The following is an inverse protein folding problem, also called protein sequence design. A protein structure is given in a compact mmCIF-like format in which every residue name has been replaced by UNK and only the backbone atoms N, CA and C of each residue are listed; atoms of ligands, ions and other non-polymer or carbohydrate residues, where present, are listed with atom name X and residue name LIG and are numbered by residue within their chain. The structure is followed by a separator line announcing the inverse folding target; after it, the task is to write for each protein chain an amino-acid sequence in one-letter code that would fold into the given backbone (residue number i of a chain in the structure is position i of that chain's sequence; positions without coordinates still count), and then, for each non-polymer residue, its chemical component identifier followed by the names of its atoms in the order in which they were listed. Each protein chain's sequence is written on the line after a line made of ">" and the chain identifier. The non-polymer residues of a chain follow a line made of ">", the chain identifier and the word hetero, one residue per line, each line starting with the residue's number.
data_IF_649706654691
#
_entry.id   IF_649706654691
#
_cell.length_a   1.000
_cell.length_b   1.000
_cell.length_c   1.000
_cell.angle_alpha   90.00
_cell.angle_beta   90.00
_cell.angle_gamma   90.00
#
_symmetry.space_group_name_H-M   'P 1'
#
loop_
_entity.id
_entity.type
_entity.pdbx_description
1 polymer ?
#
# COMPACT_ATOMS: atom_id res chain seq x y z
N UNK A 1 5.56 1.68 -16.33
CA UNK A 1 5.77 1.66 -15.84
C UNK A 1 5.93 0.96 -14.17
N UNK A 2 6.57 -0.10 -14.05
CA UNK A 2 6.05 -0.45 -12.37
C UNK A 2 6.95 -0.61 -11.46
N UNK A 3 6.81 0.03 -10.36
CA UNK A 3 7.89 0.23 -9.80
C UNK A 3 8.53 -0.64 -8.15
N UNK A 4 9.65 -1.16 -8.07
CA UNK A 4 9.76 -1.89 -6.66
C UNK A 4 8.98 -1.31 -5.70
N UNK A 5 8.36 -1.56 -4.65
CA UNK A 5 7.61 -1.26 -3.54
C UNK A 5 6.50 -1.36 -3.67
N UNK A 6 5.75 -0.92 -5.44
CA UNK A 6 4.56 -0.45 -5.70
C UNK A 6 3.27 -1.40 -4.96
N UNK A 7 2.66 -1.51 -4.45
CA UNK A 7 1.29 -2.14 -4.32
C UNK A 7 0.10 -2.01 -5.30
N UNK A 8 -0.28 -3.32 -5.76
CA UNK A 8 -1.02 -3.29 -6.89
C UNK A 8 -2.04 -4.07 -5.98
N UNK A 9 -3.72 -3.92 -6.60
CA UNK A 9 -4.51 -4.42 -6.41
C UNK A 9 -5.96 -4.87 -7.31
N UNK A 10 -6.22 -6.10 -8.03
CA UNK A 10 -7.26 -6.43 -8.72
C UNK A 10 -9.10 -5.64 -8.06
N UNK A 11 -9.23 -5.05 -9.04
CA UNK A 11 -11.06 -4.59 -8.24
C UNK A 11 -11.73 -5.51 -8.44
N UNK A 12 -11.71 -6.52 -9.62
CA UNK A 12 -12.26 -7.68 -9.76
C UNK A 12 -12.18 -8.91 -8.78
N UNK A 13 -11.00 -9.19 -8.53
CA UNK A 13 -10.91 -10.58 -7.39
C UNK A 13 -10.44 -10.27 -6.71
N UNK A 14 -10.32 -9.00 -6.05
CA UNK A 14 -9.48 -8.63 -4.79
C UNK A 14 -8.02 -9.43 -4.58
N UNK A 15 -7.14 -10.03 -4.79
CA UNK A 15 -6.09 -10.37 -5.26
C UNK A 15 -5.19 -8.47 -5.29
N UNK A 16 -3.94 -8.66 -4.25
CA UNK A 16 -3.66 -7.65 -4.13
C UNK A 16 -1.45 -8.38 -4.02
N UNK A 17 -1.06 -7.25 -4.81
CA UNK A 17 0.73 -7.82 -5.01
C UNK A 17 1.48 -6.99 -4.58
N UNK A 18 2.54 -6.98 -3.98
CA UNK A 18 3.51 -6.11 -4.35
C UNK A 18 4.74 -6.49 -4.88
N UNK A 19 5.26 -5.26 -5.79
CA UNK A 19 6.56 -5.47 -6.68
C UNK A 19 7.87 -5.53 -6.08
N UNK A 20 8.56 -6.60 -6.25
CA UNK A 20 9.87 -6.28 -5.79
C UNK A 20 11.07 -6.62 -7.09
N UNK A 21 10.79 -6.97 -8.16
CA UNK A 21 11.81 -5.79 -9.29
C UNK A 21 10.72 -5.48 -10.16
N UNK A 22 11.03 -3.94 -10.63
CA UNK A 22 10.32 -3.33 -11.20
C UNK A 22 10.24 -3.28 -13.37
N UNK A 23 9.71 -2.96 -14.19
CA UNK A 23 9.79 -2.76 -15.13
C UNK A 23 9.00 -2.30 -16.30
N UNK A 24 9.10 -1.97 -17.27
CA UNK A 24 8.34 -0.60 -18.28
C UNK A 24 6.66 -1.45 -18.34
N UNK A 25 6.44 -2.72 -18.61
CA UNK A 25 5.02 -2.85 -18.63
C UNK A 25 3.86 -2.81 -17.40
N UNK A 26 2.94 -3.24 -17.28
CA UNK A 26 1.24 -3.03 -17.10
C UNK A 26 1.21 -4.22 -16.25
N UNK A 27 1.04 -4.27 -15.00
CA UNK A 27 0.15 -4.67 -14.34
C UNK A 27 -1.37 -5.27 -14.79
N UNK A 28 -1.71 -6.92 -15.24
CA UNK A 28 -2.80 -7.30 -15.53
C UNK A 28 -3.59 -8.64 -15.08
N UNK A 29 -4.77 -8.32 -14.36
CA UNK A 29 -5.48 -9.40 -13.38
C UNK A 29 -6.84 -8.84 -14.23
N UNK A 30 -7.29 -10.65 -14.18
CA UNK A 30 -8.49 -10.45 -14.68
C UNK A 30 -9.47 -9.97 -16.03
N UNK A 31 -7.94 -9.57 -16.70
CA UNK A 31 -7.98 -9.61 -18.55
C UNK A 31 -7.90 -7.59 -18.31
N UNK A 32 -7.77 -6.75 -17.32
CA UNK A 32 -7.94 -5.67 -16.94
C UNK A 32 -6.46 -5.15 -16.09
N UNK A 33 -6.04 -3.80 -16.47
CA UNK A 33 -5.23 -3.60 -15.71
C UNK A 33 -5.29 -3.20 -14.15
N UNK A 34 -4.03 -4.11 -13.11
CA UNK A 34 -4.60 -3.53 -12.19
C UNK A 34 -4.54 -2.04 -11.21
N UNK A 35 -5.45 -1.53 -10.11
CA UNK A 35 -4.79 -0.82 -9.90
C UNK A 35 -3.84 -0.43 -8.73
N UNK A 36 -2.86 0.16 -9.48
CA UNK A 36 -1.79 1.25 -8.17
C UNK A 36 -2.45 2.12 -6.67
N UNK A 37 -2.07 1.12 -5.86
CA UNK A 37 -2.53 1.85 -4.35
C UNK A 37 -1.42 2.89 -3.90
N UNK A 38 -1.83 3.63 -4.20
CA UNK A 38 -0.96 5.16 -3.85
C UNK A 38 -1.08 5.68 -2.79
N UNK A 39 -0.60 5.29 -1.08
CA UNK A 39 -0.52 5.94 0.03
C UNK A 39 -1.24 7.62 -0.49
N UNK A 40 -2.12 7.59 0.35
CA UNK A 40 -2.73 9.11 0.50
C UNK A 40 -2.74 9.84 1.51
N UNK A 41 -1.94 10.78 2.06
CA UNK A 41 -2.35 11.88 3.21
C UNK A 41 -3.77 12.59 3.50
N UNK A 42 -4.83 11.53 2.37
CA UNK A 42 -6.32 12.32 2.90
C UNK A 42 -6.28 12.51 4.51
N UNK A 43 -6.75 14.16 4.82
CA UNK A 43 -7.03 14.18 5.67
C UNK A 43 -8.49 13.92 6.85
N UNK A 44 -9.36 13.23 5.72
CA UNK A 44 -10.52 12.92 6.46
C UNK A 44 -10.03 11.38 7.20
N UNK A 45 -10.35 10.95 8.43
CA UNK A 45 -10.00 9.69 8.53
C UNK A 45 -8.75 9.33 8.91
N UNK A 46 -7.60 10.06 8.67
CA UNK A 46 -6.00 10.32 8.67
C UNK A 46 -5.42 9.52 10.08
N UNK A 47 -6.23 10.11 11.17
CA UNK A 47 -6.36 9.51 12.82
C UNK A 47 -6.29 8.11 12.69
N UNK A 48 -7.16 7.25 11.75
CA UNK A 48 -7.55 6.12 11.93
C UNK A 48 -6.83 5.24 10.64
N UNK A 49 -5.99 5.82 9.99
CA UNK A 49 -5.42 5.28 9.05
C UNK A 49 -3.80 5.38 8.71
N UNK A 50 -3.29 6.49 9.14
CA UNK A 50 -2.22 6.39 8.75
C UNK A 50 -1.00 6.26 10.17
N UNK A 51 -0.18 5.32 10.07
CA UNK A 51 0.49 4.56 10.90
C UNK A 51 1.42 5.88 11.89
N UNK A 52 1.60 5.43 13.56
CA UNK A 52 1.91 6.19 13.91
C UNK A 52 3.43 5.21 14.85
N UNK A 53 4.58 6.15 14.55
CA UNK A 53 5.72 5.09 14.94
C UNK A 53 6.12 5.85 15.94
N UNK A 54 6.67 4.56 17.03
CA UNK A 54 7.54 4.89 18.40
C UNK A 54 8.80 3.81 18.37
N UNK A 55 9.81 4.93 18.90
CA UNK A 55 10.62 4.18 18.65
C UNK A 55 11.12 3.33 20.22
N UNK A 56 11.27 2.17 20.12
CA UNK A 56 11.46 1.49 21.45
C UNK A 56 13.41 1.11 21.52
N UNK A 57 13.24 0.45 22.62
CA UNK A 57 15.03 -0.09 22.77
C UNK A 57 15.07 -1.16 22.19
N UNK A 58 14.65 -1.67 21.64
CA UNK A 58 14.76 -3.37 20.59
C UNK A 58 14.65 -2.47 18.90
N UNK A 59 14.03 -1.35 18.83
CA UNK A 59 13.74 -0.94 17.11
C UNK A 59 11.89 0.15 17.42
N UNK A 60 11.12 0.17 16.56
CA UNK A 60 9.54 0.58 16.36
C UNK A 60 8.83 -0.11 16.65
N UNK A 61 7.62 0.48 17.20
CA UNK A 61 6.07 -0.07 17.02
C UNK A 61 5.71 0.91 16.41
N UNK A 62 4.97 0.12 15.38
CA UNK A 62 4.14 1.01 14.21
C UNK A 62 2.28 0.59 14.93
N UNK A 63 1.84 1.43 15.00
CA UNK A 63 0.65 1.42 15.13
C UNK A 63 -0.15 2.21 14.02
N UNK A 64 -1.73 1.39 13.98
CA UNK A 64 -2.50 2.18 12.34
C UNK A 64 -3.47 2.24 12.95
N UNK A 65 -3.30 3.71 13.20
CA UNK A 65 -4.42 5.12 13.58
C UNK A 65 -3.63 5.20 14.82
N UNK A 66 -3.66 6.61 15.04
CA UNK A 66 -3.85 6.97 16.16
C UNK A 66 -4.76 7.30 17.57
N UNK A 67 -5.89 6.95 16.95
CA UNK A 67 -7.26 6.34 17.18
C UNK A 67 -7.71 5.17 16.71
N UNK A 68 -8.83 4.51 17.53
CA UNK A 68 -9.25 3.35 17.04
C UNK A 68 -10.94 3.81 16.36
#
# INVERSE_FOLDING_TARGET
>A
MVKRLDIYRCMICGITTEVLDGGDGEMLCCGQPMNRLVASKEEAGSEKHVPVIEKIDSGFRVTVGSIA
#
